data_IF_111718401588
#
_entry.id   IF_111718401588
#
_cell.length_a   1.000
_cell.length_b   1.000
_cell.length_c   1.000
_cell.angle_alpha   90.00
_cell.angle_beta   90.00
_cell.angle_gamma   90.00
#
_symmetry.space_group_name_H-M   'P 1'
#
loop_
_entity.id
_entity.type
_entity.pdbx_description
1 polymer ?
#
# COMPACT_ATOMS: atom_id res chain seq x y z
N UNK A 1 -11.15 2.47 -39.36
CA UNK A 1 -11.07 1.61 -38.04
C UNK A 1 -11.69 2.38 -36.74
N UNK A 2 -13.18 1.49 -36.49
CA UNK A 2 -14.02 2.11 -35.50
C UNK A 2 -12.96 2.32 -34.11
N UNK A 3 -13.26 2.47 -33.48
CA UNK A 3 -13.31 2.90 -31.94
C UNK A 3 -13.39 1.81 -31.11
N UNK A 4 -12.68 1.90 -29.98
CA UNK A 4 -13.62 0.19 -29.45
C UNK A 4 -14.65 0.67 -28.25
N UNK A 5 -15.20 2.06 -28.19
CA UNK A 5 -16.90 2.52 -27.62
C UNK A 5 -16.78 2.52 -28.76
N UNK A 6 -17.07 2.25 -30.17
CA UNK A 6 -18.21 2.67 -31.08
C UNK A 6 -18.55 0.90 -31.17
N UNK A 7 -17.50 0.15 -31.26
CA UNK A 7 -17.72 -1.31 -31.33
C UNK A 7 -18.40 -2.10 -30.28
N UNK A 8 -18.17 -1.56 -29.28
CA UNK A 8 -18.72 -1.57 -27.67
C UNK A 8 -20.24 -1.34 -28.07
N UNK A 9 -20.38 -0.19 -27.99
CA UNK A 9 -21.74 0.55 -28.48
C UNK A 9 -22.88 -0.25 -29.58
N UNK A 10 -22.05 -0.94 -30.59
CA UNK A 10 -22.59 -1.92 -31.72
C UNK A 10 -23.28 -2.85 -31.41
N UNK A 11 -22.45 -3.20 -30.30
CA UNK A 11 -22.80 -4.75 -29.61
C UNK A 11 -23.99 -4.66 -28.63
N UNK A 12 -23.90 -4.01 -27.76
CA UNK A 12 -24.40 -3.20 -26.37
C UNK A 12 -24.94 -1.96 -26.21
N UNK A 13 -26.01 -1.61 -26.75
CA UNK A 13 -26.59 -0.30 -27.11
C UNK A 13 -26.66 0.24 -25.57
N UNK A 14 -26.05 1.52 -25.26
CA UNK A 14 -26.47 1.87 -23.59
C UNK A 14 -25.84 0.84 -22.29
N UNK A 15 -24.68 0.72 -23.03
CA UNK A 15 -23.65 -0.71 -21.57
C UNK A 15 -23.42 0.80 -20.37
N UNK A 16 -23.18 1.34 -20.14
CA UNK A 16 -23.14 2.37 -18.95
C UNK A 16 -24.53 2.00 -18.18
N UNK A 17 -25.34 1.46 -18.54
CA UNK A 17 -26.49 1.46 -17.30
C UNK A 17 -25.92 -0.10 -16.76
N UNK A 18 -25.25 -0.60 -17.64
CA UNK A 18 -24.92 -1.97 -16.68
C UNK A 18 -22.99 -2.09 -16.42
N UNK A 19 -22.62 -1.60 -16.90
CA UNK A 19 -20.99 -1.80 -16.68
C UNK A 19 -20.55 -0.07 -15.91
N UNK A 20 -19.47 -0.15 -15.01
CA UNK A 20 -19.15 0.72 -14.30
C UNK A 20 -17.89 1.59 -15.24
N UNK A 21 -17.31 0.92 -16.43
CA UNK A 21 -16.21 1.19 -17.07
C UNK A 21 -16.39 0.45 -18.68
N UNK A 22 -16.06 1.25 -19.40
CA UNK A 22 -16.02 0.86 -20.97
C UNK A 22 -15.32 -0.57 -21.28
N UNK A 23 -14.38 -0.43 -20.34
CA UNK A 23 -12.96 -1.67 -20.29
C UNK A 23 -13.54 -2.80 -19.86
N UNK A 24 -14.65 -2.80 -18.58
CA UNK A 24 -15.06 -4.30 -18.24
C UNK A 24 -16.26 -4.47 -19.17
N UNK A 25 -17.03 -3.89 -20.14
CA UNK A 25 -17.90 -4.16 -20.86
C UNK A 25 -17.31 -4.80 -21.80
N UNK A 26 -16.09 -4.39 -22.66
CA UNK A 26 -14.77 -4.56 -23.46
C UNK A 26 -14.31 -6.00 -23.41
N UNK A 27 -14.32 -6.07 -22.19
CA UNK A 27 -13.49 -7.51 -22.03
C UNK A 27 -14.59 -8.44 -21.91
N UNK A 28 -16.03 -8.12 -21.02
CA UNK A 28 -16.66 -9.38 -20.99
C UNK A 28 -17.33 -9.64 -22.41
N UNK A 29 -17.40 -8.34 -23.19
CA UNK A 29 -17.81 -9.03 -24.81
C UNK A 29 -16.75 -8.98 -25.67
N UNK A 30 -15.38 -9.73 -24.96
CA UNK A 30 -14.39 -10.24 -25.88
C UNK A 30 -13.75 -8.99 -27.13
N UNK A 31 -14.53 -7.86 -27.32
CA UNK A 31 -13.73 -7.17 -27.76
C UNK A 31 -12.19 -6.88 -27.81
N UNK A 32 -11.34 -6.67 -26.57
CA UNK A 32 -10.55 -6.65 -26.29
C UNK A 32 -10.10 -8.71 -25.68
N UNK A 33 -8.70 -8.53 -25.59
CA UNK A 33 -8.04 -9.68 -25.43
C UNK A 33 -7.29 -9.61 -23.91
N UNK A 34 -7.05 -7.93 -23.57
CA UNK A 34 -6.00 -7.35 -22.54
C UNK A 34 -7.13 -7.54 -21.44
N UNK A 35 -6.15 -7.98 -20.34
CA UNK A 35 -6.86 -8.19 -18.86
C UNK A 35 -6.26 -7.05 -18.21
N UNK A 36 -7.26 -6.11 -17.83
CA UNK A 36 -7.94 -4.77 -17.07
C UNK A 36 -7.26 -5.43 -15.28
N UNK A 37 -6.52 -4.63 -15.51
CA UNK A 37 -5.98 -4.55 -13.99
C UNK A 37 -6.35 -3.65 -13.30
N UNK A 38 -7.03 -3.43 -12.03
CA UNK A 38 -6.69 -2.46 -11.03
C UNK A 38 -5.36 -1.56 -10.99
N UNK A 39 -5.37 -0.25 -11.08
CA UNK A 39 -4.22 0.57 -10.74
C UNK A 39 -3.40 0.46 -9.81
N UNK A 40 -3.90 -0.41 -8.52
CA UNK A 40 -3.10 -0.45 -7.57
C UNK A 40 -2.15 -1.84 -7.83
N UNK A 41 -2.69 -3.04 -8.79
CA UNK A 41 -1.68 -4.16 -9.05
C UNK A 41 -0.60 -3.51 -10.18
N UNK A 42 -0.62 -2.44 -10.66
CA UNK A 42 0.55 -1.76 -11.30
C UNK A 42 1.80 -1.52 -10.57
N UNK A 43 1.36 -1.06 -9.09
CA UNK A 43 2.56 -0.69 -8.11
C UNK A 43 3.68 -1.61 -8.03
N UNK A 44 5.47 -0.94 -8.29
CA UNK A 44 5.92 -2.10 -8.50
C UNK A 44 6.01 -2.71 -6.95
N UNK A 45 5.92 -2.24 -5.71
CA UNK A 45 5.80 -2.94 -4.61
C UNK A 45 4.86 -4.40 -4.32
N UNK A 46 3.87 -3.96 -5.29
CA UNK A 46 3.11 -5.37 -5.19
C UNK A 46 3.13 -6.32 -6.29
N UNK A 47 3.71 -5.60 -7.24
CA UNK A 47 4.24 -6.95 -8.54
C UNK A 47 5.41 -7.50 -8.01
N UNK A 48 6.53 -7.09 -7.34
CA UNK A 48 7.43 -7.46 -6.72
C UNK A 48 7.78 -8.11 -5.33
N UNK A 49 6.51 -7.95 -4.58
CA UNK A 49 6.10 -8.31 -3.56
C UNK A 49 6.93 -9.58 -3.29
N UNK A 50 6.28 -10.75 -4.04
CA UNK A 50 6.36 -11.93 -4.41
C UNK A 50 8.42 -12.80 -4.04
N UNK A 51 9.03 -11.74 -4.70
CA UNK A 51 10.49 -11.89 -5.36
C UNK A 51 10.80 -11.18 -3.72
N UNK A 52 10.65 -10.26 -3.16
CA UNK A 52 10.56 -9.59 -1.71
C UNK A 52 10.25 -10.24 -1.20
N UNK A 53 9.31 -10.94 -0.44
CA UNK A 53 9.19 -12.52 0.13
C UNK A 53 10.05 -13.62 0.34
N UNK A 54 10.04 -14.03 -1.35
CA UNK A 54 11.32 -15.35 -1.14
C UNK A 54 12.54 -14.70 -1.02
N UNK A 55 13.08 -13.59 -1.81
CA UNK A 55 14.12 -13.17 -0.67
C UNK A 55 14.09 -12.89 0.52
N UNK A 56 13.49 -12.40 1.40
CA UNK A 56 13.53 -12.39 2.70
C UNK A 56 13.29 -13.74 3.50
N UNK A 57 12.65 -14.87 2.86
CA UNK A 57 12.33 -16.14 3.31
C UNK A 57 14.11 -16.70 3.39
N UNK A 58 14.81 -16.48 2.04
CA UNK A 58 15.71 -17.38 2.05
C UNK A 58 16.87 -16.23 2.74
N UNK A 59 16.96 -14.74 3.02
CA UNK A 59 17.73 -14.40 3.65
C UNK A 59 17.41 -14.70 5.26
N UNK A 60 16.42 -15.21 5.86
CA UNK A 60 16.13 -16.13 7.22
C UNK A 60 16.40 -16.91 6.85
N UNK A 61 16.74 -18.24 6.30
CA UNK A 61 17.09 -19.27 6.13
C UNK A 61 18.59 -19.62 6.01
N UNK A 62 19.11 -18.46 4.91
CA UNK A 62 20.61 -18.69 5.28
C UNK A 62 21.31 -18.22 6.45
N UNK A 63 21.12 -17.24 7.11
CA UNK A 63 21.76 -16.33 8.36
C UNK A 63 20.89 -17.19 9.70
N UNK A 64 20.31 -18.41 9.24
CA UNK A 64 19.41 -18.94 10.53
C UNK A 64 18.72 -17.71 11.98
N UNK A 65 18.13 -17.13 11.12
CA UNK A 65 17.47 -15.81 11.70
C UNK A 65 15.89 -16.38 12.28
N UNK A 66 16.18 -17.63 12.86
CA UNK A 66 14.39 -18.07 13.05
C UNK A 66 13.86 -15.88 14.20
N UNK A 67 12.98 -16.01 13.36
CA UNK A 67 12.16 -14.75 14.06
C UNK A 67 11.54 -15.52 14.89
N UNK A 68 11.82 -16.26 16.14
CA UNK A 68 11.47 -16.50 17.22
C UNK A 68 9.97 -15.51 17.46
N UNK A 69 8.24 -16.67 17.29
CA UNK A 69 6.86 -15.84 17.30
C UNK A 69 7.40 -14.70 17.99
N UNK A 70 7.33 -13.48 18.26
CA UNK A 70 6.30 -12.91 19.37
C UNK A 70 5.01 -12.67 19.18
N UNK A 71 5.15 -13.64 20.12
CA UNK A 71 3.84 -14.32 20.80
C UNK A 71 3.25 -12.93 21.37
N UNK A 72 2.52 -11.96 20.07
CA UNK A 72 1.49 -11.21 20.57
C UNK A 72 0.71 -12.29 22.03
N UNK A 73 0.96 -12.01 23.12
CA UNK A 73 0.42 -12.26 24.75
C UNK A 73 -0.47 -11.49 23.94
N UNK A 74 -2.17 -12.04 23.89
CA UNK A 74 -3.01 -11.30 23.70
C UNK A 74 -3.33 -11.01 24.82
N UNK A 75 -3.24 -10.14 25.78
CA UNK A 75 -3.12 -10.24 27.06
C UNK A 75 -3.17 -8.61 27.79
N UNK A 76 -2.99 -7.91 27.37
CA UNK A 76 -3.93 -6.45 27.84
C UNK A 76 -2.83 -6.05 28.20
N UNK A 77 -2.02 -4.53 27.70
CA UNK A 77 -1.94 -3.32 27.84
C UNK A 77 -0.38 -3.12 27.70
N UNK A 78 -0.39 -2.40 26.07
CA UNK A 78 0.66 -1.21 25.87
C UNK A 78 1.67 -0.49 26.84
N UNK A 79 2.59 -1.20 26.77
CA UNK A 79 3.95 -0.07 27.70
C UNK A 79 3.85 1.19 27.09
N UNK A 80 3.41 2.07 28.12
CA UNK A 80 3.19 3.33 27.92
C UNK A 80 4.59 4.17 27.20
N UNK A 81 4.44 4.50 26.27
CA UNK A 81 6.06 5.16 25.79
C UNK A 81 6.15 6.57 26.23
N UNK A 82 7.74 6.01 27.25
CA UNK A 82 8.56 6.99 27.36
C UNK A 82 7.95 8.76 27.24
N UNK A 83 7.66 9.25 27.99
CA UNK A 83 7.21 10.98 27.91
C UNK A 83 8.43 11.08 27.19
N UNK A 84 8.47 12.18 26.07
CA UNK A 84 10.19 12.63 26.19
C UNK A 84 10.08 13.60 27.06
N UNK A 85 11.55 13.86 27.80
CA UNK A 85 11.86 14.35 28.79
C UNK A 85 11.70 15.81 28.40
N UNK A 86 10.85 16.44 29.01
CA UNK A 86 10.62 18.03 28.90
C UNK A 86 11.71 18.48 28.98
N UNK A 87 12.83 19.28 28.07
CA UNK A 87 13.92 20.16 28.07
C UNK A 87 13.71 21.16 28.76
N UNK A 88 13.81 21.09 30.24
CA UNK A 88 14.06 22.48 31.01
C UNK A 88 14.32 23.00 30.47
N UNK A 89 13.92 24.18 29.52
CA UNK A 89 14.17 25.69 29.31
C UNK A 89 15.07 26.35 30.60
N UNK A 90 16.31 26.27 30.78
CA UNK A 90 16.94 27.12 31.57
C UNK A 90 16.20 28.60 31.38
N UNK A 91 15.48 29.33 32.24
CA UNK A 91 15.13 30.07 32.45
C UNK A 91 16.78 30.77 32.55
N UNK A 92 16.67 32.01 31.44
CA UNK A 92 18.24 33.20 32.26
C UNK A 92 18.10 33.95 33.15
N UNK A 93 19.46 33.60 33.69
CA UNK A 93 20.09 34.37 35.10
C UNK A 93 19.76 35.77 34.30
N UNK A 94 19.62 36.73 35.31
CA UNK A 94 19.22 38.04 34.55
C UNK A 94 20.86 38.75 34.94
N UNK A 95 21.77 38.52 34.71
CA UNK A 95 23.18 39.00 34.80
C UNK A 95 23.19 40.76 35.03
N UNK A 96 22.87 40.94 36.48
CA UNK A 96 22.81 41.88 37.17
C UNK A 96 23.82 43.23 36.64
N UNK A 97 23.63 44.25 36.63
CA UNK A 97 24.69 45.39 36.70
C UNK A 97 25.51 45.89 37.54
N UNK A 98 26.61 45.91 37.44
CA UNK A 98 27.84 46.89 37.87
C UNK A 98 29.16 46.89 37.25
N UNK A 99 29.81 47.85 36.80
CA UNK A 99 29.63 49.05 37.12
C UNK A 99 30.62 50.52 36.50
#
# INVERSE_FOLDING_TARGET
MPGLRERVEALLPEWERWYPSLFDAAQDLGVIRARVCPPSALLLSRRHAAVYEEAAQAFRERWNIVEEGVETDDGGRAPAAPRPARRRRRAGQPGSRQR
#
